data_IF_485790767725
#
_entry.id   IF_485790767725
#
_cell.length_a   1.000
_cell.length_b   1.000
_cell.length_c   1.000
_cell.angle_alpha   90.00
_cell.angle_beta   90.00
_cell.angle_gamma   90.00
#
_symmetry.space_group_name_H-M   'P 1'
#
loop_
_entity.id
_entity.type
_entity.pdbx_description
1 polymer ?
#
# COMPACT_ATOMS: atom_id res chain seq x y z
N UNK A 1 -9.03 -26.22 -9.25
CA UNK A 1 -9.56 -24.94 -10.12
C UNK A 1 -8.20 -24.67 -10.76
N UNK A 2 -8.84 -24.40 -12.47
CA UNK A 2 -7.73 -24.31 -13.13
C UNK A 2 -6.43 -22.85 -12.78
N UNK A 3 -5.29 -22.73 -12.21
CA UNK A 3 -4.89 -21.31 -11.91
C UNK A 3 -4.37 -20.62 -13.48
N UNK A 4 -3.54 -21.83 -14.59
CA UNK A 4 -3.48 -20.54 -15.47
C UNK A 4 -4.45 -20.54 -16.62
N UNK A 5 -5.51 -20.92 -16.55
CA UNK A 5 -6.71 -20.52 -17.46
C UNK A 5 -7.24 -19.86 -16.70
N UNK A 6 -7.27 -19.19 -15.24
CA UNK A 6 -7.95 -18.14 -14.85
C UNK A 6 -6.91 -17.04 -14.74
N UNK A 7 -5.73 -16.90 -14.40
CA UNK A 7 -5.05 -16.05 -14.98
C UNK A 7 -5.04 -15.39 -16.45
N UNK A 8 -5.27 -16.28 -17.89
CA UNK A 8 -5.63 -15.81 -18.96
C UNK A 8 -6.75 -15.26 -19.02
N UNK A 9 -7.62 -15.67 -18.29
CA UNK A 9 -8.87 -14.80 -18.32
C UNK A 9 -8.57 -13.44 -18.02
N UNK A 10 -7.90 -13.20 -16.45
CA UNK A 10 -7.69 -12.00 -15.90
C UNK A 10 -7.05 -11.06 -17.19
N UNK A 11 -5.96 -11.47 -17.55
CA UNK A 11 -5.26 -10.95 -19.00
C UNK A 11 -5.98 -9.95 -20.13
N UNK A 12 -6.86 -11.14 -20.35
CA UNK A 12 -8.38 -10.86 -21.19
C UNK A 12 -9.15 -9.83 -20.90
N UNK A 13 -8.55 -9.20 -19.07
CA UNK A 13 -9.53 -8.31 -18.27
C UNK A 13 -11.05 -8.44 -18.51
N UNK A 14 -11.24 -9.80 -18.01
CA UNK A 14 -12.71 -10.57 -17.31
C UNK A 14 -12.43 -10.06 -16.25
N UNK A 15 -13.49 -9.15 -15.79
CA UNK A 15 -13.73 -8.89 -14.09
C UNK A 15 -13.64 -9.78 -13.17
N UNK A 16 -14.64 -10.87 -13.43
CA UNK A 16 -14.57 -11.71 -12.44
C UNK A 16 -13.17 -12.52 -11.97
N UNK A 17 -12.60 -12.56 -13.04
CA UNK A 17 -11.07 -13.88 -13.01
C UNK A 17 -10.40 -12.79 -12.06
N UNK A 18 -10.03 -11.63 -12.39
CA UNK A 18 -8.99 -10.28 -11.53
C UNK A 18 -9.64 -10.79 -9.60
N UNK A 19 -11.00 -10.60 -9.81
CA UNK A 19 -11.80 -10.20 -8.45
C UNK A 19 -11.56 -11.78 -8.04
N UNK A 20 -11.58 -13.43 -8.82
CA UNK A 20 -11.54 -14.68 -8.30
C UNK A 20 -10.18 -14.66 -7.58
N UNK A 21 -9.45 -14.04 -8.32
CA UNK A 21 -7.65 -13.99 -7.98
C UNK A 21 -6.76 -13.12 -7.00
N UNK A 22 -7.41 -12.43 -6.85
CA UNK A 22 -7.62 -11.53 -5.81
C UNK A 22 -8.11 -11.88 -4.97
N UNK A 23 -9.54 -12.41 -4.83
CA UNK A 23 -10.00 -13.54 -3.36
C UNK A 23 -9.00 -14.84 -3.06
N UNK A 24 -8.51 -15.26 -3.76
CA UNK A 24 -7.21 -16.22 -3.67
C UNK A 24 -6.36 -15.88 -2.80
N UNK A 25 -5.96 -14.31 -3.25
CA UNK A 25 -4.41 -14.03 -2.28
C UNK A 25 -4.67 -13.35 -1.01
N UNK A 26 -6.16 -12.73 -0.48
CA UNK A 26 -6.76 -12.26 0.34
C UNK A 26 -6.86 -13.13 1.39
N UNK A 27 -7.27 -14.45 1.23
CA UNK A 27 -7.71 -15.62 1.50
C UNK A 27 -6.60 -16.66 1.82
N UNK A 28 -5.30 -16.31 1.35
CA UNK A 28 -4.21 -17.25 1.64
C UNK A 28 -4.34 -18.80 1.48
N UNK A 29 -5.11 -18.50 0.21
CA UNK A 29 -5.25 -19.91 -0.34
C UNK A 29 -3.99 -20.88 -0.69
N UNK A 30 -4.16 -22.25 -0.16
CA UNK A 30 -3.38 -23.39 -0.98
C UNK A 30 -2.53 -23.19 -1.95
N UNK A 31 -3.13 -22.79 -3.14
CA UNK A 31 -2.91 -22.29 -4.75
C UNK A 31 -2.46 -21.08 -4.57
N UNK A 32 -1.70 -20.52 -3.93
CA UNK A 32 -1.50 -19.32 -3.65
C UNK A 32 0.12 -18.92 -4.34
N UNK A 33 0.77 -19.85 -3.99
CA UNK A 33 1.61 -20.05 -4.76
C UNK A 33 1.73 -20.26 -5.62
N UNK A 34 1.00 -21.15 -6.65
CA UNK A 34 0.75 -21.70 -8.28
C UNK A 34 0.24 -20.10 -8.11
N UNK A 35 -0.76 -19.31 -7.80
CA UNK A 35 -1.43 -18.03 -8.77
C UNK A 35 0.07 -17.27 -8.57
N UNK A 36 0.76 -16.79 -8.02
CA UNK A 36 2.06 -16.04 -7.81
C UNK A 36 2.94 -16.37 -8.97
N UNK A 37 3.26 -17.84 -9.07
CA UNK A 37 4.19 -18.34 -9.79
C UNK A 37 4.05 -18.21 -11.31
N UNK A 38 2.12 -17.96 -11.77
CA UNK A 38 1.84 -18.10 -13.30
C UNK A 38 1.64 -16.71 -13.19
N UNK A 39 1.84 -15.41 -12.07
CA UNK A 39 1.81 -14.18 -12.48
C UNK A 39 2.85 -13.48 -12.90
N UNK A 40 4.26 -14.14 -11.95
CA UNK A 40 5.68 -13.81 -12.15
C UNK A 40 5.63 -13.06 -13.63
N UNK A 41 5.66 -14.04 -14.73
CA UNK A 41 6.25 -13.43 -15.72
C UNK A 41 5.70 -12.32 -16.41
N UNK A 42 4.48 -11.51 -16.17
CA UNK A 42 2.96 -10.66 -16.57
C UNK A 42 2.97 -9.65 -15.85
N UNK A 43 4.14 -9.85 -14.54
CA UNK A 43 4.51 -7.91 -14.03
C UNK A 43 5.48 -7.07 -14.24
N UNK A 44 5.49 -6.12 -13.87
CA UNK A 44 6.53 -5.40 -13.68
C UNK A 44 5.96 -4.17 -14.57
N UNK A 45 5.29 -4.11 -15.48
CA UNK A 45 4.82 -2.92 -15.94
C UNK A 45 3.74 -1.79 -15.53
N UNK A 46 2.95 -2.21 -14.51
CA UNK A 46 2.22 -1.19 -14.10
C UNK A 46 3.05 -0.05 -13.25
N UNK A 47 2.28 1.01 -13.15
CA UNK A 47 3.15 1.80 -12.39
C UNK A 47 1.63 2.24 -10.81
N UNK A 48 2.71 1.69 -9.69
CA UNK A 48 1.67 2.26 -8.47
C UNK A 48 2.20 3.38 -7.92
N UNK A 49 1.20 3.61 -7.84
CA UNK A 49 1.09 5.30 -7.27
C UNK A 49 0.50 5.28 -6.14
N UNK A 50 1.21 4.94 -4.13
CA UNK A 50 0.20 5.26 -3.31
C UNK A 50 -0.27 6.71 -2.35
N UNK A 51 -1.55 6.85 -2.19
CA UNK A 51 -2.05 8.05 -2.00
C UNK A 51 -2.52 7.68 -0.24
N UNK A 52 -1.95 8.39 0.71
CA UNK A 52 -1.96 8.43 1.82
C UNK A 52 -2.23 9.94 2.56
N UNK A 53 -2.55 10.40 3.72
CA UNK A 53 -3.27 11.30 4.26
C UNK A 53 -4.30 11.23 5.64
N UNK A 54 -3.90 12.22 6.24
CA UNK A 54 -5.45 12.19 7.65
C UNK A 54 -6.69 11.84 6.95
N UNK A 55 -7.46 11.40 7.83
CA UNK A 55 -8.69 11.04 7.49
C UNK A 55 -9.66 12.34 6.93
N UNK A 56 -10.48 12.62 6.07
CA UNK A 56 -11.37 13.69 5.51
C UNK A 56 -10.18 14.41 5.03
N UNK A 57 -9.18 14.38 4.75
CA UNK A 57 -8.59 15.19 3.56
C UNK A 57 -9.13 14.76 1.85
N UNK A 58 -9.76 14.19 2.09
CA UNK A 58 -10.58 13.68 0.24
C UNK A 58 -9.54 12.58 -0.58
N UNK A 59 -8.61 11.80 0.30
CA UNK A 59 -8.74 10.50 -0.53
C UNK A 59 -9.24 9.68 -1.50
N UNK A 60 -10.58 9.43 -1.17
CA UNK A 60 -11.25 8.72 -2.44
C UNK A 60 -11.99 9.33 -3.01
N UNK A 61 -12.25 11.10 -2.73
CA UNK A 61 -12.37 11.72 -4.09
C UNK A 61 -11.19 12.24 -4.98
N UNK A 62 -9.96 12.15 -4.50
CA UNK A 62 -8.90 12.31 -5.65
C UNK A 62 -8.52 10.88 -6.41
N UNK A 63 -8.77 9.88 -5.41
CA UNK A 63 -7.98 8.66 -5.75
C UNK A 63 -9.41 8.77 -7.27
N UNK A 64 -11.06 8.85 -6.96
CA UNK A 64 -12.22 8.58 -8.05
C UNK A 64 -11.34 9.93 -9.14
N UNK A 65 -11.17 10.83 -8.94
CA UNK A 65 -10.76 12.10 -10.00
C UNK A 65 -9.68 11.50 -10.65
N UNK A 66 -8.34 11.52 -9.97
CA UNK A 66 -7.63 10.46 -10.97
C UNK A 66 -8.08 9.32 -11.47
N UNK A 67 -8.63 8.50 -10.82
CA UNK A 67 -9.19 7.34 -12.22
C UNK A 67 -9.44 7.97 -13.45
N UNK A 68 -10.94 9.19 -13.32
CA UNK A 68 -11.28 9.83 -14.40
C UNK A 68 -10.27 10.04 -15.08
N UNK A 69 -9.24 11.32 -15.19
CA UNK A 69 -8.22 11.72 -15.64
C UNK A 69 -7.63 10.46 -16.42
N UNK A 70 -6.89 9.53 -15.64
CA UNK A 70 -6.14 7.83 -16.73
C UNK A 70 -6.96 7.58 -17.10
N UNK A 71 -7.87 7.61 -16.68
CA UNK A 71 -9.48 6.83 -18.65
C UNK A 71 -9.20 7.77 -19.60
N UNK A 72 -9.48 9.39 -18.91
CA UNK A 72 -9.65 10.26 -20.35
C UNK A 72 -8.18 9.86 -21.01
N UNK A 73 -6.86 9.61 -20.64
CA UNK A 73 -6.05 9.01 -20.75
C UNK A 73 -5.74 8.10 -21.96
N UNK A 74 -7.18 7.07 -21.80
CA UNK A 74 -7.20 5.67 -22.15
C UNK A 74 -6.31 4.34 -21.65
N UNK A 75 -5.63 4.97 -20.19
CA UNK A 75 -5.03 4.15 -19.48
C UNK A 75 -6.12 3.19 -19.06
N UNK A 76 -5.76 1.91 -18.82
CA UNK A 76 -6.34 0.85 -17.92
C UNK A 76 -5.60 1.34 -15.95
N UNK A 77 -7.45 1.39 -15.27
CA UNK A 77 -6.52 1.55 -13.71
C UNK A 77 -6.84 0.30 -13.05
N UNK A 78 -6.26 0.24 -12.16
CA UNK A 78 -6.55 -0.71 -10.79
C UNK A 78 -6.90 0.31 -9.53
N UNK A 79 -7.54 0.16 -8.89
CA UNK A 79 -7.62 0.56 -7.42
C UNK A 79 -7.68 -0.36 -6.49
N UNK A 80 -7.13 -0.01 -5.11
CA UNK A 80 -6.84 -1.16 -3.97
C UNK A 80 -7.16 0.07 -2.90
N UNK A 81 -8.37 -0.08 -2.37
CA UNK A 81 -8.88 0.69 -1.12
C UNK A 81 -8.78 -0.25 0.11
N UNK A 82 -7.72 0.35 1.02
CA UNK A 82 -7.45 -0.69 2.07
C UNK A 82 -8.09 -0.03 2.89
N UNK A 83 -8.88 -0.54 3.86
CA UNK A 83 -9.86 -0.59 4.95
C UNK A 83 -9.40 -1.03 5.90
N UNK A 84 -9.18 -0.62 7.20
CA UNK A 84 -9.40 -1.38 8.55
C UNK A 84 -10.40 -2.22 8.70
N UNK A 85 -10.52 -3.43 9.02
CA UNK A 85 -11.18 -4.54 9.00
C UNK A 85 -12.50 -4.20 10.06
N UNK A 86 -13.33 -4.65 9.58
CA UNK A 86 -14.76 -3.89 10.46
C UNK A 86 -14.46 -5.22 11.58
N UNK A 87 -14.87 -4.78 12.96
CA UNK A 87 -14.86 -5.71 13.83
C UNK A 87 -15.53 -6.81 13.93
N UNK A 88 -16.84 -6.02 13.69
CA UNK A 88 -18.07 -7.54 13.29
C UNK A 88 -18.16 -8.36 12.13
N UNK A 89 -17.57 -8.19 11.09
CA UNK A 89 -17.66 -8.61 10.17
C UNK A 89 -16.64 -9.17 9.17
N UNK A 90 -14.84 -8.83 9.94
CA UNK A 90 -13.88 -9.02 9.22
C UNK A 90 -13.44 -8.58 7.86
N UNK A 91 -14.60 -8.41 7.30
CA UNK A 91 -14.84 -7.50 5.85
C UNK A 91 -14.16 -5.82 5.77
N UNK A 92 -13.80 -5.45 4.71
CA UNK A 92 -13.34 -4.11 4.52
C UNK A 92 -14.92 -3.20 4.56
N UNK A 93 -14.93 -2.06 5.16
CA UNK A 93 -16.26 -1.11 5.19
C UNK A 93 -16.59 -0.84 3.68
N UNK A 94 -17.98 -1.08 3.30
CA UNK A 94 -18.17 -0.67 2.22
C UNK A 94 -18.33 0.78 1.83
N UNK A 95 -17.71 1.91 2.00
CA UNK A 95 -17.68 3.29 2.00
C UNK A 95 -17.10 3.52 1.02
N UNK A 96 -16.31 2.81 0.53
CA UNK A 96 -15.47 3.30 -0.60
C UNK A 96 -15.60 2.72 -1.70
N UNK A 97 -16.13 1.44 -1.95
CA UNK A 97 -17.42 1.15 -3.34
C UNK A 97 -18.04 2.22 -3.91
N UNK A 98 -19.29 2.83 -3.05
CA UNK A 98 -19.67 3.64 -2.93
C UNK A 98 -19.36 4.99 -3.32
N UNK A 99 -18.41 5.34 -3.05
CA UNK A 99 -17.68 6.66 -3.51
C UNK A 99 -17.03 6.47 -5.03
N UNK A 100 -17.09 5.59 -5.02
CA UNK A 100 -16.12 5.36 -6.97
C UNK A 100 -17.41 4.51 -7.86
N UNK A 101 -18.47 4.88 -7.42
CA UNK A 101 -19.70 3.73 -8.23
C UNK A 101 -19.94 4.55 -9.59
N UNK A 102 -19.10 5.90 -9.95
CA UNK A 102 -19.44 6.50 -11.24
C UNK A 102 -18.05 5.58 -12.06
N UNK A 103 -16.86 4.67 -11.51
CA UNK A 103 -16.33 4.16 -12.31
C UNK A 103 -16.62 2.25 -12.15
N UNK A 104 -17.69 1.92 -11.55
CA UNK A 104 -17.77 1.03 -11.53
C UNK A 104 -18.12 -0.39 -12.55
N UNK A 105 -18.82 0.82 -13.77
CA UNK A 105 -19.09 0.01 -14.82
C UNK A 105 -18.38 0.25 -16.30
N UNK A 106 -16.91 0.63 -16.06
CA UNK A 106 -15.94 1.37 -16.88
C UNK A 106 -14.58 -0.50 -17.07
N UNK A 107 -14.85 -0.95 -18.42
CA UNK A 107 -14.14 -1.90 -18.34
C UNK A 107 -12.58 -1.63 -18.21
N UNK A 108 -12.06 -0.76 -18.47
CA UNK A 108 -10.67 -0.52 -18.18
C UNK A 108 -10.72 0.01 -16.52
N UNK A 109 -11.18 -0.23 -15.69
CA UNK A 109 -11.20 0.17 -14.01
C UNK A 109 -11.36 -1.36 -13.51
N UNK A 110 -10.81 -1.60 -12.46
CA UNK A 110 -10.86 -2.43 -11.52
C UNK A 110 -10.81 -2.01 -9.80
N UNK A 111 -11.37 -2.34 -9.15
CA UNK A 111 -11.70 -1.69 -7.72
C UNK A 111 -11.75 -2.55 -6.99
N UNK A 112 -11.21 -2.93 -6.31
CA UNK A 112 -10.86 -3.32 -4.81
C UNK A 112 -10.59 -3.11 -3.69
N UNK A 113 -12.03 -3.32 -2.94
CA UNK A 113 -11.43 -2.81 -0.90
C UNK A 113 -11.03 -4.09 -0.37
N UNK A 114 -9.77 -4.24 0.44
CA UNK A 114 -9.42 -5.04 0.86
C UNK A 114 -9.33 -4.62 2.62
N UNK A 115 -9.42 -5.56 3.15
CA UNK A 115 -9.57 -5.54 4.79
C UNK A 115 -8.18 -5.99 5.05
N UNK A 116 -7.52 -4.81 6.28
CA UNK A 116 -6.45 -5.33 7.28
C UNK A 116 -6.99 -6.54 8.13
N UNK A 117 -6.99 -7.32 7.56
CA UNK A 117 -7.39 -8.87 8.44
C UNK A 117 -6.11 -9.03 9.33
N UNK A 118 -6.07 -9.05 10.87
CA UNK A 118 -5.53 -9.65 11.89
C UNK A 118 -4.41 -10.52 12.05
N UNK A 119 -3.84 -11.09 11.21
CA UNK A 119 -2.86 -12.05 10.54
C UNK A 119 -1.90 -11.41 10.88
N UNK A 120 -0.83 -12.54 11.13
CA UNK A 120 0.40 -11.84 11.09
C UNK A 120 1.20 -10.83 9.91
N UNK A 121 1.18 -9.76 9.62
CA UNK A 121 1.75 -9.01 8.70
C UNK A 121 0.23 -8.04 8.28
N UNK A 122 -0.64 -8.31 9.00
CA UNK A 122 -1.70 -7.20 8.22
C UNK A 122 -1.64 -6.83 6.77
N UNK A 123 -1.69 -5.83 6.44
CA UNK A 123 -2.07 -5.39 4.64
C UNK A 123 -0.91 -5.38 4.14
N UNK A 124 0.34 -5.84 4.68
CA UNK A 124 1.37 -5.84 4.36
C UNK A 124 1.90 -7.29 3.18
N UNK A 125 0.94 -8.17 4.07
CA UNK A 125 0.86 -9.43 2.92
C UNK A 125 -0.07 -9.40 1.63
N UNK A 126 -0.83 -9.25 1.80
CA UNK A 126 -1.84 -9.33 0.77
C UNK A 126 -1.61 -8.00 -0.28
N UNK A 127 -1.19 -7.18 -0.11
CA UNK A 127 -1.40 -5.80 -0.84
C UNK A 127 -0.44 -5.65 -2.09
N UNK A 128 0.82 -6.39 -2.26
CA UNK A 128 1.63 -6.91 -3.07
C UNK A 128 1.74 -7.80 -4.29
N UNK A 129 0.50 -9.06 -3.69
CA UNK A 129 0.34 -9.68 -4.50
C UNK A 129 -0.96 -8.97 -5.03
N UNK A 130 -1.92 -8.63 -4.43
CA UNK A 130 -3.42 -7.71 -5.33
C UNK A 130 -2.84 -6.84 -6.35
N UNK A 131 -1.55 -6.34 -5.68
CA UNK A 131 -0.57 -5.55 -6.67
C UNK A 131 -0.51 -6.14 -8.52
N UNK A 132 0.37 -7.09 -7.78
CA UNK A 132 0.79 -7.99 -9.07
C UNK A 132 -0.64 -8.96 -9.82
N UNK A 133 -1.94 -8.89 -9.08
CA UNK A 133 -2.66 -9.30 -10.22
C UNK A 133 -3.40 -8.57 -10.98
N UNK A 134 -3.42 -6.79 -10.71
CA UNK A 134 -3.57 -5.95 -11.51
C UNK A 134 -2.80 -5.61 -12.36
N UNK A 135 -1.92 -6.16 -12.20
CA UNK A 135 -0.55 -5.37 -13.28
C UNK A 135 -0.70 -7.22 -14.27
N UNK A 136 -0.84 -7.94 -13.90
CA UNK A 136 -0.88 -8.83 -15.03
C UNK A 136 -2.44 -9.02 -15.66
N UNK A 137 -2.86 -8.23 -14.99
CA UNK A 137 -4.36 -8.05 -15.70
C UNK A 137 -4.24 -6.78 -16.54
N UNK A 138 -3.06 -6.01 -16.75
CA UNK A 138 -3.05 -4.86 -17.77
C UNK A 138 -3.54 -3.49 -17.20
N UNK A 139 -3.34 -3.80 -15.98
CA UNK A 139 -3.57 -2.35 -15.68
C UNK A 139 -2.04 -1.56 -15.98
N UNK A 140 -2.34 -0.16 -16.43
CA UNK A 140 -1.12 0.68 -16.54
C UNK A 140 -0.78 1.64 -15.11
N UNK A 141 -1.50 1.79 -14.47
CA UNK A 141 -1.62 2.08 -13.46
C UNK A 141 -2.27 1.86 -12.38
N UNK A 142 -1.64 1.90 -11.24
CA UNK A 142 -2.52 0.88 -9.87
C UNK A 142 -2.21 2.15 -8.68
N UNK A 143 -3.76 2.54 -8.56
CA UNK A 143 -3.85 3.43 -7.13
C UNK A 143 -3.97 2.73 -6.04
N UNK A 144 -3.37 2.94 -4.59
CA UNK A 144 -3.34 2.42 -3.58
C UNK A 144 -3.49 3.18 -2.53
N UNK A 145 -4.87 2.99 -1.95
CA UNK A 145 -5.71 3.84 -0.93
C UNK A 145 -5.68 3.46 0.54
N UNK A 146 -4.76 4.64 1.35
CA UNK A 146 -4.75 4.36 2.86
C UNK A 146 -5.77 4.38 3.13
N UNK A 147 -6.43 4.19 4.62
CA UNK A 147 -7.70 4.68 5.04
C UNK A 147 -7.45 6.02 6.21
N UNK A 148 -6.22 6.12 6.63
CA UNK A 148 -5.47 7.45 7.24
C UNK A 148 -5.53 7.06 8.62
N UNK A 149 -5.06 5.89 9.06
CA UNK A 149 -4.73 5.46 10.32
C UNK A 149 -3.56 4.78 10.85
N UNK A 150 -2.88 5.43 11.07
CA UNK A 150 -1.53 5.20 11.59
C UNK A 150 -0.22 4.55 10.96
N UNK A 151 0.44 3.53 11.86
CA UNK A 151 1.46 3.02 10.36
C UNK A 151 1.11 2.05 9.87
N UNK A 152 -0.05 2.20 8.98
CA UNK A 152 -0.29 1.57 7.78
C UNK A 152 -0.01 2.51 6.28
N UNK A 153 -0.11 3.95 6.77
CA UNK A 153 -0.24 5.13 5.46
C UNK A 153 1.52 4.63 5.71
N UNK A 154 2.55 4.59 5.85
CA UNK A 154 3.76 4.04 6.02
C UNK A 154 4.02 3.18 4.85
N UNK A 155 3.74 2.16 5.83
CA UNK A 155 3.36 0.82 4.81
C UNK A 155 3.46 0.58 3.46
N UNK A 156 2.09 1.61 3.27
CA UNK A 156 1.50 1.46 1.87
C UNK A 156 2.60 2.76 0.68
N UNK A 157 2.86 3.50 1.22
CA UNK A 157 3.87 4.04 0.47
C UNK A 157 5.17 3.61 0.57
N UNK A 158 5.67 2.66 1.17
CA UNK A 158 6.39 1.45 1.22
C UNK A 158 6.11 0.59 -0.33
N UNK A 159 5.12 0.10 -0.43
CA UNK A 159 4.59 -0.75 -1.58
C UNK A 159 4.51 -0.13 -2.69
N UNK A 160 3.64 1.57 -2.92
CA UNK A 160 4.01 1.93 -4.35
C UNK A 160 5.45 2.83 -5.01
N UNK A 161 5.30 3.01 -6.33
CA UNK A 161 6.56 3.12 -7.12
C UNK A 161 6.94 5.30 -6.47
N UNK A 162 5.53 5.49 -6.16
CA UNK A 162 5.30 7.15 -5.61
C UNK A 162 4.41 7.01 -4.99
N UNK A 163 4.38 7.93 -3.88
CA UNK A 163 3.76 8.39 -3.13
C UNK A 163 3.13 9.81 -2.95
N UNK A 164 1.97 9.59 -3.13
CA UNK A 164 1.13 11.28 -2.68
C UNK A 164 0.63 11.35 -1.42
N UNK A 165 0.87 12.39 -0.91
CA UNK A 165 0.61 12.88 0.83
C UNK A 165 -0.77 13.62 0.61
N UNK A 166 -1.85 13.58 0.91
CA UNK A 166 -3.07 14.78 0.93
C UNK A 166 -2.84 15.06 2.11
N UNK A 167 -2.99 16.39 1.62
CA UNK A 167 -3.32 17.69 3.48
C UNK A 167 -4.96 18.11 2.87
N UNK A 168 -5.36 19.08 3.59
CA UNK A 168 -6.34 19.99 3.35
C UNK A 168 -6.55 20.81 4.61
N UNK A 169 -6.87 22.08 4.36
CA UNK A 169 -6.43 23.11 5.17
C UNK A 169 -7.53 23.12 6.22
N UNK A 170 -7.66 23.57 7.00
CA UNK A 170 -8.50 23.85 8.45
C UNK A 170 -8.50 22.71 9.64
N UNK A 171 -6.87 21.95 9.65
CA UNK A 171 -7.40 20.75 10.60
C UNK A 171 -5.70 20.93 10.97
N UNK A 172 -5.58 21.78 11.94
CA UNK A 172 -4.20 22.24 12.71
C UNK A 172 -3.78 20.83 12.76
N UNK A 173 -3.93 19.56 13.13
CA UNK A 173 -4.12 17.84 13.32
C UNK A 173 -3.11 17.90 11.85
N UNK A 174 -3.56 18.15 10.74
CA UNK A 174 -3.31 17.49 9.70
C UNK A 174 -1.66 18.23 9.29
N UNK A 175 -1.52 19.06 9.74
CA UNK A 175 0.30 19.34 9.54
C UNK A 175 0.96 18.60 10.68
N UNK A 176 0.52 18.66 11.78
CA UNK A 176 0.99 17.91 13.37
C UNK A 176 0.87 16.47 12.87
N UNK A 177 0.01 15.44 12.31
CA UNK A 177 0.33 14.33 11.93
C UNK A 177 1.16 13.97 10.81
N UNK A 178 1.16 15.09 10.15
CA UNK A 178 2.37 14.75 9.16
C UNK A 178 3.67 15.14 9.43
N UNK A 179 4.00 15.85 10.58
CA UNK A 179 5.02 15.86 11.55
C UNK A 179 5.50 14.46 12.12
N UNK A 180 4.80 13.61 11.95
CA UNK A 180 5.12 12.35 12.48
C UNK A 180 5.23 11.01 11.75
N UNK A 181 6.34 11.69 10.39
CA UNK A 181 7.10 10.55 9.39
C UNK A 181 6.62 10.63 8.01
N UNK A 182 5.24 11.36 7.96
CA UNK A 182 4.39 11.13 6.75
C UNK A 182 4.81 12.07 5.71
N UNK A 183 5.96 13.29 5.94
CA UNK A 183 6.47 13.92 5.22
C UNK A 183 7.87 13.69 5.05
N UNK A 184 8.07 12.83 5.07
CA UNK A 184 9.89 12.32 4.56
C UNK A 184 9.20 11.04 3.66
N UNK A 185 7.97 10.75 3.51
CA UNK A 185 7.86 9.96 2.35
C UNK A 185 7.25 9.80 1.30
N UNK A 186 6.92 11.44 1.40
CA UNK A 186 5.99 12.11 0.28
C UNK A 186 7.08 12.06 -1.48
N UNK A 187 6.70 11.85 -2.10
CA UNK A 187 7.10 12.29 -3.63
C UNK A 187 6.53 13.03 -4.23
N UNK A 188 5.23 13.55 -3.76
CA UNK A 188 4.21 14.57 -4.58
C UNK A 188 3.24 14.53 -3.51
N UNK A 189 3.05 16.27 -3.04
CA UNK A 189 2.12 16.55 -2.13
C UNK A 189 1.02 17.37 -3.00
N UNK A 190 0.00 16.90 -1.91
CA UNK A 190 -1.30 17.31 -2.36
C UNK A 190 -2.37 18.31 -1.45
N UNK A 191 -2.16 19.77 -1.64
CA UNK A 191 -3.46 20.25 -1.14
C UNK A 191 -4.48 20.21 -1.29
N UNK A 192 -5.61 19.27 -1.09
CA UNK A 192 -6.99 19.34 -1.18
C UNK A 192 -7.88 20.00 -0.83
N UNK A 193 -9.05 20.27 -1.41
CA UNK A 193 -10.13 21.34 -0.98
C UNK A 193 -9.35 23.21 -1.23
N UNK A 194 -8.49 23.08 -2.23
CA UNK A 194 -8.05 24.62 -2.13
C UNK A 194 -9.00 25.89 -2.17
N UNK A 195 -10.23 25.25 -2.42
CA UNK A 195 -11.35 26.55 -2.56
C UNK A 195 -11.51 26.73 -1.29
N UNK A 196 -10.97 26.12 -0.07
CA UNK A 196 -11.32 26.49 1.44
C UNK A 196 -10.10 27.31 1.75
N UNK A 197 -10.68 28.50 2.89
CA UNK A 197 -9.56 29.58 3.66
C UNK A 197 -8.69 28.59 4.20
N UNK A 198 -7.66 28.80 4.17
CA UNK A 198 -6.14 28.83 4.39
C UNK A 198 -5.00 27.69 3.78
N UNK A 199 -5.97 27.34 2.26
CA UNK A 199 -5.04 26.42 1.63
C UNK A 199 -3.93 26.71 1.13
N UNK A 200 -3.44 27.90 0.77
CA UNK A 200 -2.22 28.90 0.72
C UNK A 200 -1.09 29.08 1.94
N UNK A 201 -2.16 29.22 2.90
CA UNK A 201 -1.36 29.06 4.30
C UNK A 201 -0.58 27.79 4.36
N UNK A 202 -1.19 26.46 4.42
CA UNK A 202 -0.47 25.43 4.36
C UNK A 202 0.00 24.74 3.21
N UNK A 203 0.05 25.35 2.03
CA UNK A 203 0.95 25.49 0.95
C UNK A 203 2.17 25.71 1.33
N UNK A 204 2.33 26.94 1.64
CA UNK A 204 3.19 27.58 2.18
C UNK A 204 4.35 27.54 3.84
N UNK A 205 3.74 26.62 4.91
CA UNK A 205 3.52 25.84 5.87
C UNK A 205 4.95 24.42 5.29
N UNK A 206 3.60 23.98 4.39
CA UNK A 206 4.52 22.74 3.67
C UNK A 206 5.77 22.73 3.31
N UNK A 207 5.60 23.46 2.24
CA UNK A 207 6.99 23.94 1.25
C UNK A 207 8.15 24.47 2.22
N UNK A 208 7.81 25.51 3.51
CA UNK A 208 9.07 25.88 4.49
C UNK A 208 9.34 24.37 5.17
N UNK A 209 8.38 23.62 5.32
CA UNK A 209 9.06 22.50 6.40
C UNK A 209 10.10 21.36 4.97
N UNK A 210 9.48 21.11 3.68
CA UNK A 210 10.16 20.72 2.90
C UNK A 210 11.41 21.18 2.44
N UNK A 211 11.82 22.55 2.92
CA UNK A 211 13.09 23.20 2.88
C UNK A 211 13.93 23.05 3.96
N UNK A 212 13.46 22.95 5.35
CA UNK A 212 14.32 22.34 6.49
C UNK A 212 14.81 21.08 6.73
N UNK A 213 14.32 20.24 5.52
CA UNK A 213 14.70 18.60 5.13
C UNK A 213 16.45 18.88 5.48
N UNK A 214 16.80 17.74 5.05
CA UNK A 214 18.00 17.75 4.53
C UNK A 214 18.93 17.95 3.08
N UNK A 215 20.28 18.45 2.93
CA UNK A 215 20.68 19.45 1.96
C UNK A 215 20.52 18.25 0.76
N UNK A 216 19.43 18.31 0.04
CA UNK A 216 18.93 17.82 -1.41
C UNK A 216 20.23 18.21 -2.45
N UNK A 217 20.78 17.07 -2.90
CA UNK A 217 22.29 17.01 -4.49
C UNK A 217 21.52 17.77 -5.10
N UNK A 218 22.66 18.58 -6.29
CA UNK A 218 22.06 19.06 -7.43
C UNK A 218 21.29 17.39 -8.32
N UNK A 219 20.47 17.91 -8.73
CA UNK A 219 19.80 16.52 -9.64
C UNK A 219 18.84 15.65 -8.81
N UNK A 220 18.35 15.40 -7.21
CA UNK A 220 17.50 14.61 -6.59
C UNK A 220 16.32 15.38 -6.89
N UNK A 221 15.37 14.28 -6.64
CA UNK A 221 14.09 14.91 -6.81
C UNK A 221 13.29 16.08 -5.70
N UNK A 222 12.75 17.04 -6.26
CA UNK A 222 11.99 18.02 -5.40
C UNK A 222 10.68 17.54 -5.41
N UNK A 223 10.23 17.19 -4.54
CA UNK A 223 8.64 16.95 -4.35
C UNK A 223 7.71 18.25 -4.54
N UNK A 224 7.05 17.98 -5.77
CA UNK A 224 6.23 19.08 -5.86
C UNK A 224 4.77 19.01 -4.60
N UNK A 225 4.77 20.70 -4.77
CA UNK A 225 2.93 20.62 -4.03
C UNK A 225 1.73 21.25 -4.41
N UNK A 226 0.74 20.63 -5.09
CA UNK A 226 -0.13 20.94 -6.02
C UNK A 226 -1.75 21.09 -5.07
N UNK A 227 -2.60 22.42 -5.83
CA UNK A 227 -3.17 22.39 -4.43
C UNK A 227 -4.46 22.24 -5.61
N UNK A 228 -5.46 21.31 -5.10
CA UNK A 228 -6.83 20.46 -5.99
C UNK A 228 -8.14 20.99 -5.05
N UNK A 229 -8.92 20.92 -5.73
CA UNK A 229 -10.38 20.74 -5.34
C UNK A 229 -10.78 19.77 -6.10
N UNK A 230 -10.64 18.37 -5.50
CA UNK A 230 -10.65 16.83 -6.38
C UNK A 230 -11.85 16.69 -6.59
N UNK A 231 -13.00 17.22 -5.97
CA UNK A 231 -14.55 17.12 -5.90
C UNK A 231 -14.82 17.75 -7.31
N UNK A 232 -14.16 18.79 -7.86
CA UNK A 232 -14.43 19.43 -9.39
C UNK A 232 -13.67 19.35 -10.61
N UNK A 233 -12.87 18.42 -9.23
CA UNK A 233 -11.56 17.93 -11.07
C UNK A 233 -10.68 18.99 -11.29
N UNK A 234 -10.68 19.80 -10.36
CA UNK A 234 -9.69 21.05 -10.36
C UNK A 234 -7.94 20.50 -9.99
N UNK A 235 -6.79 21.15 -10.52
CA UNK A 235 -6.06 20.82 -10.25
C UNK A 235 -5.33 19.17 -10.18
N UNK A 236 -6.65 18.08 -11.33
CA UNK A 236 -5.60 16.46 -11.12
C UNK A 236 -5.02 16.63 -12.54
N UNK A 237 -5.35 17.82 -13.32
CA UNK A 237 -4.03 17.51 -14.41
C UNK A 237 -2.90 17.59 -14.09
N UNK A 238 -3.02 18.73 -13.13
CA UNK A 238 -1.28 18.96 -12.50
C UNK A 238 -0.62 17.77 -11.79
N UNK A 239 -1.88 16.99 -10.97
CA UNK A 239 -0.79 15.80 -10.00
C UNK A 239 -0.55 14.93 -11.04
N UNK A 240 -1.49 14.11 -12.09
CA UNK A 240 -1.06 13.30 -13.33
C UNK A 240 0.29 14.04 -13.81
N UNK A 241 0.60 15.15 -14.19
CA UNK A 241 2.16 15.74 -14.68
C UNK A 241 2.76 15.71 -13.66
N UNK A 242 2.60 15.81 -12.60
CA UNK A 242 3.83 15.93 -11.14
C UNK A 242 3.93 14.15 -10.94
N UNK A 243 3.29 13.57 -11.20
CA UNK A 243 3.52 12.12 -11.15
C UNK A 243 3.74 11.30 -12.46
N UNK A 244 3.91 11.98 -13.55
CA UNK A 244 4.68 11.30 -14.71
C UNK A 244 6.03 12.00 -15.12
N UNK A 245 6.00 12.87 -13.72
CA UNK A 245 7.49 13.65 -14.25
C UNK A 245 8.21 13.40 -12.97
N UNK A 246 7.94 12.60 -11.72
CA UNK A 246 8.67 11.60 -10.91
C UNK A 246 8.85 10.15 -12.02
N UNK A 247 7.90 9.80 -12.50
CA UNK A 247 8.17 8.40 -13.02
C UNK A 247 9.19 8.80 -13.53
N UNK A 248 9.41 9.64 -14.68
CA UNK A 248 10.56 9.84 -15.38
C UNK A 248 11.67 10.04 -15.25
N UNK A 249 11.82 11.02 -14.02
CA UNK A 249 12.90 11.07 -13.51
C UNK A 249 13.72 9.59 -12.61
N UNK A 250 12.46 8.95 -11.95
CA UNK A 250 12.95 7.76 -11.32
C UNK A 250 13.42 6.44 -12.60
N UNK A 251 12.96 6.58 -13.53
CA UNK A 251 13.58 5.94 -14.65
C UNK A 251 14.54 6.17 -15.22
N UNK A 252 15.09 7.76 -15.24
CA UNK A 252 15.98 8.25 -15.62
C UNK A 252 17.59 7.89 -15.18
N UNK A 253 16.93 7.71 -13.38
CA UNK A 253 18.23 8.05 -12.14
C UNK A 253 18.32 6.65 -11.97
N UNK A 254 17.92 5.29 -12.29
CA UNK A 254 17.59 4.16 -11.79
C UNK A 254 16.62 3.95 -10.59
N UNK A 255 16.02 5.06 -10.11
CA UNK A 255 15.61 5.08 -8.45
C UNK A 255 14.11 4.12 -8.64
N UNK A 256 14.02 3.85 -9.87
CA UNK A 256 12.54 2.98 -9.66
C UNK A 256 13.06 1.38 -10.25
N UNK A 257 13.64 0.95 -10.43
CA UNK A 257 14.42 0.02 -10.26
C UNK A 257 15.20 -0.69 -9.19
N UNK A 258 15.72 -0.08 -8.12
CA UNK A 258 15.90 0.14 -6.97
C UNK A 258 15.37 -0.08 -6.15
N UNK A 259 14.19 0.97 -6.06
CA UNK A 259 12.72 0.98 -5.22
C UNK A 259 12.14 -0.48 -5.27
N UNK A 260 11.92 -1.21 -6.44
CA UNK A 260 11.29 -2.15 -6.51
C UNK A 260 12.08 -3.75 -6.41
N UNK A 261 13.30 -3.19 -6.36
CA UNK A 261 14.01 -4.47 -5.76
C UNK A 261 13.86 -4.50 -4.34
N UNK A 262 14.13 -3.34 -3.33
CA UNK A 262 14.46 -3.07 -1.76
C UNK A 262 12.53 -4.00 -1.88
N UNK A 263 11.72 -3.53 -2.14
CA UNK A 263 10.51 -4.14 -2.04
C UNK A 263 10.33 -5.23 -2.46
N UNK A 264 10.90 -5.83 -3.59
CA UNK A 264 11.04 -7.47 -3.50
C UNK A 264 11.46 -8.01 -2.47
N UNK A 265 13.11 -7.36 -2.01
CA UNK A 265 13.37 -8.45 -0.98
C UNK A 265 13.11 -8.33 0.41
N UNK A 266 12.29 -6.78 0.91
CA UNK A 266 11.41 -7.20 1.96
C UNK A 266 9.98 -7.84 1.68
N UNK A 267 9.57 -8.27 0.79
CA UNK A 267 8.55 -9.25 0.39
C UNK A 267 9.03 -10.57 0.80
N UNK A 268 10.15 -11.18 0.31
CA UNK A 268 10.70 -11.83 0.07
C UNK A 268 11.66 -12.45 1.65
N UNK A 269 12.01 -11.62 2.09
CA UNK A 269 12.05 -11.30 3.78
C UNK A 269 10.57 -11.70 4.90
N UNK A 270 9.56 -11.02 4.30
CA UNK A 270 8.30 -11.13 5.25
C UNK A 270 7.91 -12.67 4.94
N UNK A 271 8.26 -12.80 3.52
CA UNK A 271 7.23 -14.70 3.61
C UNK A 271 8.42 -15.55 3.84
N UNK A 272 9.27 -15.26 3.95
CA UNK A 272 10.61 -16.16 4.56
C UNK A 272 10.48 -16.38 6.58
N UNK A 273 9.98 -15.28 6.45
CA UNK A 273 9.66 -14.87 8.35
C UNK A 273 8.86 -15.92 8.97
N UNK A 274 7.73 -15.50 8.16
CA UNK A 274 6.27 -16.20 8.27
C UNK A 274 6.32 -17.59 8.30
N UNK A 275 6.82 -17.90 6.67
CA UNK A 275 7.21 -19.07 6.82
C UNK A 275 8.20 -19.77 7.79
N UNK A 276 9.07 -19.40 8.65
CA UNK A 276 9.51 -19.80 9.52
C UNK A 276 8.61 -19.83 11.03
N UNK A 277 8.20 -18.97 11.34
CA UNK A 277 7.01 -18.82 12.34
C UNK A 277 5.82 -20.07 12.43
N UNK A 278 5.74 -20.15 10.97
CA UNK A 278 4.47 -21.59 10.91
C UNK A 278 4.92 -22.89 10.99
N UNK A 279 6.64 -23.10 10.75
CA UNK A 279 7.37 -24.22 11.29
C UNK A 279 7.36 -24.38 12.93
N UNK A 280 7.44 -23.24 13.31
CA UNK A 280 8.29 -23.17 14.44
C UNK A 280 6.50 -23.71 15.49
N UNK A 281 5.94 -23.28 15.11
CA UNK A 281 4.12 -23.62 15.25
C UNK A 281 3.45 -22.23 16.85
N UNK A 282 2.63 -22.42 16.71
CA UNK A 282 2.15 -21.75 18.16
C UNK A 282 2.70 -21.99 19.45
N UNK A 283 3.59 -20.99 19.86
CA UNK A 283 4.52 -21.07 20.88
C UNK A 283 3.68 -20.76 22.37
N UNK A 284 2.41 -20.11 21.78
CA UNK A 284 1.72 -19.60 23.47
C UNK A 284 1.36 -20.79 24.12
N UNK A 285 1.01 -22.48 23.68
CA UNK A 285 0.70 -23.44 24.11
C UNK A 285 1.61 -24.55 24.57
N UNK A 286 3.08 -23.69 24.03
CA UNK A 286 4.13 -25.09 24.58
C UNK A 286 4.34 -25.63 25.76
N UNK A 287 4.38 -26.39 25.89
CA UNK A 287 4.80 -26.90 27.85
C UNK A 287 6.26 -26.93 27.55
N UNK A 288 6.75 -26.77 26.76
CA UNK A 288 8.37 -26.20 27.10
C UNK A 288 8.51 -24.59 27.50
N UNK A 289 7.82 -24.16 26.85
CA UNK A 289 7.81 -22.56 26.90
C UNK A 289 7.15 -22.08 28.43
N UNK A 290 6.18 -22.91 28.95
CA UNK A 290 5.95 -22.33 30.02
C UNK A 290 7.02 -23.31 31.28
N UNK A 291 7.66 -24.12 31.25
CA UNK A 291 8.24 -24.50 31.87
C UNK A 291 9.32 -23.50 31.91
N UNK A 292 10.28 -23.18 30.95
CA UNK A 292 11.26 -22.40 30.83
C UNK A 292 10.79 -20.82 31.23
N UNK A 293 9.35 -20.73 31.57
CA UNK A 293 9.69 -19.20 32.36
C UNK A 293 9.05 -19.60 33.62
N UNK A 294 8.84 -20.70 33.72
CA UNK A 294 8.83 -20.46 35.61
C UNK A 294 10.51 -20.66 36.21
N UNK A 295 11.27 -21.03 35.32
CA UNK A 295 12.33 -21.30 35.52
C UNK A 295 13.25 -19.55 35.63
N UNK A 296 12.75 -18.64 34.31
CA UNK A 296 13.39 -17.73 34.36
C UNK A 296 12.53 -16.68 35.48
N UNK A 297 11.16 -17.01 35.60
CA UNK A 297 10.86 -16.01 37.03
C UNK A 297 11.59 -16.74 38.56
N UNK A 298 12.15 -17.93 38.58
CA UNK A 298 12.70 -18.01 39.81
C UNK A 298 13.72 -17.72 39.90
N UNK A 299 14.72 -16.93 38.84
CA UNK A 299 15.73 -16.69 38.54
C UNK A 299 16.98 -17.67 38.88
N UNK A 300 16.81 -19.01 37.80
CA UNK A 300 17.67 -19.96 37.80
C UNK A 300 17.78 -20.35 36.44
N UNK A 301 17.42 -19.13 35.45
CA UNK A 301 17.59 -18.90 34.22
C UNK A 301 17.76 -17.36 33.73
N UNK A 302 18.22 -17.23 32.52
CA UNK A 302 18.23 -15.64 32.45
C UNK A 302 17.12 -16.29 30.62
N UNK A 303 16.24 -14.98 30.65
CA UNK A 303 15.51 -15.22 29.13
C UNK A 303 16.47 -15.15 27.96
N UNK A 304 17.24 -15.27 27.70
CA UNK A 304 18.17 -15.65 26.87
C UNK A 304 18.81 -16.90 26.71
N UNK A 305 19.30 -17.23 27.32
CA UNK A 305 19.42 -19.29 27.23
C UNK A 305 18.44 -19.68 27.29
N UNK A 306 16.92 -19.08 28.12
CA UNK A 306 16.00 -19.77 27.79
C UNK A 306 15.47 -19.89 26.82
N UNK A 307 15.41 -18.94 25.91
CA UNK A 307 15.25 -19.10 24.10
C UNK A 307 16.02 -19.49 23.56
N UNK A 308 16.85 -19.93 23.59
CA UNK A 308 18.31 -20.15 23.02
C UNK A 308 17.66 -22.02 23.09
N UNK A 309 17.26 -22.69 24.33
CA UNK A 309 16.93 -23.70 25.22
C UNK A 309 15.82 -23.98 23.98
N UNK A 310 14.85 -23.01 23.93
CA UNK A 310 13.37 -23.55 22.94
C UNK A 310 13.70 -23.62 21.56
N UNK A 311 14.72 -22.28 21.11
CA UNK A 311 14.95 -22.66 19.58
C UNK A 311 15.21 -23.91 18.95
N UNK A 312 16.66 -24.55 20.50
CA UNK A 312 17.40 -25.47 19.42
C UNK A 312 16.15 -26.58 20.00
N UNK A 313 15.34 -26.66 20.86
CA UNK A 313 14.58 -28.24 20.83
C UNK A 313 13.42 -27.80 19.70
N UNK A 314 13.29 -26.55 18.84
CA UNK A 314 11.99 -26.62 17.54
C UNK A 314 13.14 -26.94 16.52
N UNK A 315 14.04 -26.66 16.41
CA UNK A 315 15.11 -27.05 15.00
C UNK A 315 15.49 -28.37 14.98
N UNK A 316 15.65 -28.89 16.18
CA UNK A 316 16.07 -30.40 15.97
C UNK A 316 15.03 -31.49 15.51
N UNK A 317 13.77 -31.27 14.83
CA UNK A 317 12.74 -32.20 14.20
C UNK A 317 12.68 -31.92 12.99
#
# INVERSE_FOLDING_TARGET
MDVPALVEQAREGRPRAVARLISLVEGASPQLREVMAALAPLTGGAYVVGLTGAPGVGKSTSTSALVGAYRTAGRRVGVLAVDPSSPFSGGALLGDRVRMSEHASDPGVYIRSMATRGHLGGLAWAAPQAIRVLDAAGCDVILVETVGVGQSEVEIAAQADTSVVLLAPGRGDGIQAAKAGILEIGDVYVVNKADRDGADATARELNHMLSLGESRAAGDWRPPIVKTVAARGEGIDEVVEALDKHRAWMEKHGVLAERRRARASHEIETIAVTALRERIGDLAGDQRLSALAAKVADGELDPYTASDELVAGLTGR
#
